data_IF_693431421499
#
_entry.id   IF_693431421499
#
_cell.length_a   1.000
_cell.length_b   1.000
_cell.length_c   1.000
_cell.angle_alpha   90.00
_cell.angle_beta   90.00
_cell.angle_gamma   90.00
#
_symmetry.space_group_name_H-M   'P 1'
#
loop_
_entity.id
_entity.type
_entity.pdbx_description
1 polymer ?
#
# COMPACT_ATOMS: atom_id res chain seq x y z
N UNK A 1 -22.24 -7.18 -20.88
CA UNK A 1 -21.63 -7.26 -19.74
C UNK A 1 -21.20 -5.31 -18.97
N UNK A 2 -22.43 -5.84 -17.87
CA UNK A 2 -23.37 -4.22 -17.75
C UNK A 2 -22.23 -3.06 -16.67
N UNK A 3 -22.64 -1.71 -17.05
CA UNK A 3 -22.09 -0.52 -16.57
C UNK A 3 -21.56 -1.16 -14.99
N UNK A 4 -22.54 -1.60 -14.12
CA UNK A 4 -22.44 -1.95 -12.66
C UNK A 4 -21.22 -2.48 -13.16
N UNK A 5 -20.67 -3.74 -13.60
CA UNK A 5 -19.47 -4.62 -13.59
C UNK A 5 -18.53 -3.57 -14.06
N UNK A 6 -18.50 -2.72 -14.65
CA UNK A 6 -17.32 -1.79 -14.84
C UNK A 6 -16.78 -0.82 -14.12
N UNK A 7 -17.89 -0.54 -13.40
CA UNK A 7 -17.52 0.49 -11.87
C UNK A 7 -17.26 -0.21 -10.89
N UNK A 8 -17.67 -1.47 -10.25
CA UNK A 8 -17.17 -2.57 -9.59
C UNK A 8 -15.76 -2.89 -9.72
N UNK A 9 -15.34 -3.29 -11.54
CA UNK A 9 -13.92 -3.71 -11.32
C UNK A 9 -12.99 -2.12 -10.72
N UNK A 10 -13.34 -1.25 -11.50
CA UNK A 10 -13.11 0.29 -11.55
C UNK A 10 -12.52 0.56 -10.27
N UNK A 11 -13.61 0.46 -9.16
CA UNK A 11 -13.84 0.45 -7.68
C UNK A 11 -12.77 -0.30 -6.89
N UNK A 12 -12.62 -1.49 -7.14
CA UNK A 12 -11.32 -2.08 -6.48
C UNK A 12 -10.14 -2.28 -6.86
N UNK A 13 -10.07 -1.62 -8.07
CA UNK A 13 -8.43 -1.54 -8.67
C UNK A 13 -8.42 0.26 -7.71
N UNK A 14 -9.26 1.00 -7.66
CA UNK A 14 -8.82 2.22 -6.93
C UNK A 14 -8.53 1.79 -5.57
N UNK A 15 -8.93 0.90 -4.95
CA UNK A 15 -9.10 0.33 -3.62
C UNK A 15 -7.71 -0.04 -3.40
N UNK A 16 -7.44 -0.98 -3.97
CA UNK A 16 -6.14 -1.56 -4.73
C UNK A 16 -4.95 -0.92 -4.78
N UNK A 17 -5.04 -0.07 -5.20
CA UNK A 17 -4.16 0.92 -5.53
C UNK A 17 -3.88 2.24 -4.36
N UNK A 18 -4.83 2.92 -3.60
CA UNK A 18 -4.89 3.80 -2.36
C UNK A 18 -4.05 2.28 -1.39
N UNK A 19 -4.05 1.29 -1.38
CA UNK A 19 -3.44 0.07 -0.25
C UNK A 19 -2.30 0.30 -0.75
N UNK A 20 -1.77 0.07 -2.45
CA UNK A 20 -0.33 0.44 -2.74
C UNK A 20 0.21 1.79 -2.28
N UNK A 21 -0.43 2.87 -2.56
CA UNK A 21 0.14 4.02 -2.18
C UNK A 21 -0.04 4.66 -0.58
N UNK A 22 -0.09 4.08 0.61
CA UNK A 22 -0.59 3.91 2.01
C UNK A 22 0.93 3.21 2.00
N UNK A 23 1.38 1.95 1.57
CA UNK A 23 2.64 0.64 1.57
C UNK A 23 3.75 1.72 1.24
N UNK A 24 3.51 2.63 0.04
CA UNK A 24 4.56 2.87 -0.57
C UNK A 24 4.95 4.51 0.03
N UNK A 25 4.05 5.25 0.93
CA UNK A 25 4.25 6.79 1.83
C UNK A 25 4.96 6.00 3.03
N UNK A 26 4.43 4.88 3.62
CA UNK A 26 4.96 4.23 4.96
C UNK A 26 6.23 3.87 4.56
N UNK A 27 6.30 3.27 3.55
CA UNK A 27 8.07 2.79 3.45
C UNK A 27 8.81 4.02 3.38
N UNK A 28 8.32 4.90 2.46
CA UNK A 28 9.35 6.24 2.43
C UNK A 28 9.73 6.46 3.65
N UNK A 29 8.24 6.99 4.70
CA UNK A 29 8.58 7.91 5.75
C UNK A 29 9.60 7.10 6.88
N UNK A 30 9.72 5.95 6.55
CA UNK A 30 10.82 4.87 7.24
C UNK A 30 11.81 4.68 7.06
N UNK A 31 12.15 5.16 5.62
CA UNK A 31 13.62 4.74 5.11
C UNK A 31 14.85 5.21 4.89
N UNK A 32 15.07 6.11 6.49
CA UNK A 32 15.98 6.83 6.59
C UNK A 32 15.91 6.63 8.56
N UNK A 33 15.13 4.99 8.77
CA UNK A 33 14.70 4.87 10.42
C UNK A 33 16.07 3.51 11.12
N UNK A 34 16.76 3.95 11.29
CA UNK A 34 18.25 3.13 11.72
C UNK A 34 17.30 1.90 12.37
N UNK A 35 16.73 2.64 13.67
CA UNK A 35 15.92 1.73 14.86
C UNK A 35 15.24 2.07 15.41
N UNK A 36 13.39 1.02 15.33
CA UNK A 36 12.53 1.63 15.74
C UNK A 36 12.77 1.56 17.09
N UNK A 37 11.47 1.39 17.57
CA UNK A 37 11.24 1.42 19.31
C UNK A 37 11.69 0.17 19.82
N UNK A 38 11.98 -1.10 19.32
CA UNK A 38 12.35 -2.63 19.65
C UNK A 38 13.86 -2.56 19.08
N UNK A 39 14.25 -1.33 18.96
CA UNK A 39 15.51 -1.25 18.47
C UNK A 39 15.93 -2.50 17.34
N UNK A 40 15.11 -2.41 16.79
CA UNK A 40 14.93 -3.48 15.20
C UNK A 40 14.59 -2.36 13.86
N UNK A 41 15.89 -2.75 12.81
CA UNK A 41 15.74 -1.96 11.55
C UNK A 41 14.08 -1.95 10.76
N UNK A 42 14.05 -0.57 10.37
CA UNK A 42 12.81 -1.09 9.62
C UNK A 42 12.70 -2.06 8.60
N UNK A 43 11.96 -2.41 8.38
CA UNK A 43 11.24 -3.36 6.91
C UNK A 43 10.35 -2.98 6.10
N UNK A 44 10.82 -2.70 4.79
CA UNK A 44 9.98 -2.32 3.59
C UNK A 44 9.08 -3.46 3.60
N UNK A 45 7.62 -2.80 3.23
CA UNK A 45 6.46 -3.49 3.06
C UNK A 45 6.06 -3.30 1.77
N UNK A 46 5.33 -5.01 1.55
CA UNK A 46 4.79 -5.27 0.04
C UNK A 46 3.53 -5.63 -0.29
N UNK A 47 2.35 -5.27 -0.79
CA UNK A 47 1.64 -5.46 -1.12
C UNK A 47 1.27 -6.37 -2.46
N UNK A 48 0.56 -7.13 -2.22
CA UNK A 48 0.38 -8.56 -3.51
C UNK A 48 -1.05 -8.38 -3.67
N UNK A 49 -2.03 -8.34 -4.83
CA UNK A 49 -3.37 -8.40 -5.28
C UNK A 49 -3.38 -10.05 -6.03
#
# INVERSE_FOLDING_TARGET
MSMFSIFGVSGSAISSQAQRLNVVASNLANADTVAGPDGQSYKARQVVF
#
